data_IF_143689785911
#
_entry.id   IF_143689785911
#
_cell.length_a   1.000
_cell.length_b   1.000
_cell.length_c   1.000
_cell.angle_alpha   90.00
_cell.angle_beta   90.00
_cell.angle_gamma   90.00
#
_symmetry.space_group_name_H-M   'P 1'
#
loop_
_entity.id
_entity.type
_entity.pdbx_description
1 polymer ?
#
# COMPACT_ATOMS: atom_id res chain seq x y z
N UNK A 1 -14.93 -18.47 29.99
CA UNK A 1 -14.03 -19.59 29.86
C UNK A 1 -13.24 -20.46 28.33
N UNK A 2 -14.18 -20.27 27.63
CA UNK A 2 -13.27 -20.63 26.23
C UNK A 2 -12.95 -19.41 25.33
N UNK A 3 -13.57 -18.12 25.19
CA UNK A 3 -13.08 -16.79 24.56
C UNK A 3 -11.70 -16.75 25.11
N UNK A 4 -11.67 -16.16 26.98
CA UNK A 4 -10.32 -15.94 26.87
C UNK A 4 -9.40 -16.77 26.47
N UNK A 5 -8.87 -18.59 26.15
CA UNK A 5 -8.11 -18.73 25.97
C UNK A 5 -7.93 -18.85 24.09
N UNK A 6 -8.82 -18.33 23.39
CA UNK A 6 -8.89 -18.16 22.13
C UNK A 6 -8.14 -16.84 21.75
N UNK A 7 -8.45 -15.62 22.55
CA UNK A 7 -7.73 -14.14 22.82
C UNK A 7 -6.65 -14.41 23.34
N UNK A 8 -5.86 -15.02 24.20
CA UNK A 8 -4.51 -15.63 24.90
C UNK A 8 -3.89 -16.26 23.48
N UNK A 9 -4.26 -17.16 23.10
CA UNK A 9 -3.59 -17.60 22.37
C UNK A 9 -3.34 -16.56 20.43
N UNK A 10 -4.14 -15.98 20.37
CA UNK A 10 -4.06 -14.59 19.45
C UNK A 10 -3.09 -13.74 20.28
N UNK A 11 -2.97 -12.97 21.08
CA UNK A 11 -2.18 -12.27 21.77
C UNK A 11 -1.01 -12.93 21.53
N UNK A 12 -0.62 -13.89 22.37
CA UNK A 12 0.68 -15.07 21.88
C UNK A 12 0.97 -14.41 20.55
N UNK A 13 0.38 -14.81 20.10
CA UNK A 13 1.20 -14.97 17.99
C UNK A 13 1.40 -13.62 18.00
N UNK A 14 0.50 -12.70 18.22
CA UNK A 14 0.70 -11.13 17.96
C UNK A 14 1.95 -10.39 18.71
N UNK A 15 2.21 -10.74 19.85
CA UNK A 15 3.17 -10.33 21.33
C UNK A 15 3.97 -10.74 21.28
N UNK A 16 4.20 -12.43 21.38
CA UNK A 16 5.27 -13.84 22.71
C UNK A 16 4.92 -13.49 23.59
N UNK A 17 4.16 -12.35 24.01
CA UNK A 17 3.88 -12.71 25.38
C UNK A 17 2.53 -13.38 26.16
N UNK A 18 2.97 -14.44 27.24
CA UNK A 18 1.52 -15.35 27.46
C UNK A 18 1.38 -14.80 29.11
N UNK A 19 1.82 -13.71 29.42
CA UNK A 19 1.78 -13.99 30.96
C UNK A 19 0.85 -11.95 31.97
N UNK A 20 0.75 -10.94 30.74
CA UNK A 20 0.75 -10.37 31.45
C UNK A 20 -0.46 -9.60 31.36
N UNK A 21 -1.42 -10.06 30.43
CA UNK A 21 -3.03 -9.93 30.79
C UNK A 21 -3.77 -10.63 31.58
N UNK A 22 -4.67 -10.14 32.29
CA UNK A 22 -5.74 -10.88 33.40
C UNK A 22 -6.71 -11.39 32.43
N UNK A 23 -7.23 -12.35 33.21
CA UNK A 23 -8.25 -13.28 32.30
C UNK A 23 -10.01 -12.17 32.45
N UNK A 24 -10.08 -11.29 33.50
CA UNK A 24 -10.61 -10.09 33.25
C UNK A 24 -10.76 -8.95 32.31
N UNK A 25 -9.48 -8.61 31.85
CA UNK A 25 -9.06 -8.02 31.02
C UNK A 25 -9.35 -8.24 29.32
N UNK A 26 -9.63 -9.93 29.68
CA UNK A 26 -10.00 -10.60 28.49
C UNK A 26 -11.63 -10.47 28.02
N UNK A 27 -11.98 -10.55 28.97
CA UNK A 27 -13.61 -10.77 28.80
C UNK A 27 -14.32 -9.09 28.92
N UNK A 28 -13.57 -8.13 28.49
CA UNK A 28 -13.76 -6.55 28.76
C UNK A 28 -13.33 -5.92 26.71
N UNK A 29 -14.65 -5.74 26.10
CA UNK A 29 -14.11 -5.19 25.03
C UNK A 29 -13.41 -4.01 24.61
N UNK A 30 -13.84 -3.21 25.45
CA UNK A 30 -12.41 -1.62 25.46
C UNK A 30 -11.72 -2.12 26.02
N UNK A 31 -10.87 -3.47 27.04
CA UNK A 31 -9.98 -3.56 27.57
C UNK A 31 -8.99 -4.37 26.39
N UNK A 32 -9.78 -5.34 25.31
CA UNK A 32 -9.13 -6.21 24.47
C UNK A 32 -8.91 -5.07 23.19
N UNK A 33 -9.85 -4.37 23.22
CA UNK A 33 -9.32 -2.97 22.38
C UNK A 33 -8.79 -2.10 22.53
N UNK A 34 -8.68 -1.61 23.51
CA UNK A 34 -7.19 -0.73 23.73
C UNK A 34 -5.86 -1.17 23.64
N UNK A 35 -5.58 -3.16 23.96
CA UNK A 35 -4.65 -3.51 24.01
C UNK A 35 -3.93 -3.49 22.79
N UNK A 36 -5.28 -3.56 21.61
CA UNK A 36 -4.77 -4.13 20.49
C UNK A 36 -4.37 -2.37 19.59
N UNK A 37 -5.25 -1.66 20.50
CA UNK A 37 -4.69 -0.03 20.10
C UNK A 37 -3.16 0.30 20.34
N UNK A 38 -2.71 -0.18 21.95
CA UNK A 38 -1.48 -0.20 21.97
C UNK A 38 -0.27 -0.78 20.81
N UNK A 39 -0.54 -2.09 20.26
CA UNK A 39 0.24 -2.66 19.75
C UNK A 39 0.17 -1.87 17.66
N UNK A 40 -1.26 -1.41 18.04
CA UNK A 40 -0.79 -0.92 16.28
C UNK A 40 -0.12 0.35 17.11
N UNK A 41 -0.20 1.07 17.75
CA UNK A 41 0.44 2.29 17.85
C UNK A 41 2.09 2.25 17.53
N UNK A 42 2.54 1.39 18.77
CA UNK A 42 3.69 0.55 18.87
C UNK A 42 4.34 -0.07 17.59
N UNK A 43 3.90 -1.00 16.80
CA UNK A 43 3.86 -1.06 15.56
C UNK A 43 4.10 0.05 14.54
N UNK A 44 3.14 1.12 14.76
CA UNK A 44 3.46 2.33 13.77
C UNK A 44 4.31 3.29 14.09
N UNK A 45 4.74 3.33 15.09
CA UNK A 45 6.08 3.73 15.39
C UNK A 45 7.40 3.23 14.91
N UNK A 46 7.61 1.96 15.36
CA UNK A 46 8.18 1.25 14.84
C UNK A 46 8.25 1.18 13.01
N UNK A 47 7.54 1.16 12.46
CA UNK A 47 7.11 1.35 11.07
C UNK A 47 7.82 2.85 10.43
N UNK A 48 7.45 4.32 11.06
CA UNK A 48 7.93 5.01 11.02
C UNK A 48 9.48 5.33 11.66
N UNK A 49 10.02 4.68 12.27
CA UNK A 49 11.50 4.42 12.47
C UNK A 49 12.11 3.58 11.55
N UNK A 50 11.60 2.44 10.81
CA UNK A 50 11.95 2.12 10.17
C UNK A 50 12.47 2.49 8.44
N UNK A 51 11.55 3.16 8.05
CA UNK A 51 11.40 4.07 6.91
C UNK A 51 12.16 5.19 7.10
N UNK A 52 12.42 5.72 8.11
CA UNK A 52 13.46 7.06 8.83
C UNK A 52 14.94 6.09 8.64
N UNK A 53 15.23 5.10 8.90
CA UNK A 53 16.43 3.96 8.54
C UNK A 53 16.86 4.40 6.94
N UNK A 54 15.64 3.68 6.58
CA UNK A 54 15.53 3.50 4.91
C UNK A 54 15.84 4.79 3.90
N UNK A 55 15.38 6.14 4.60
CA UNK A 55 15.42 7.36 4.04
C UNK A 55 17.11 7.59 4.49
N UNK A 56 17.41 7.57 5.40
CA UNK A 56 19.05 7.68 5.61
C UNK A 56 19.93 6.69 4.59
N UNK A 57 19.76 5.85 4.89
CA UNK A 57 20.47 4.82 3.66
C UNK A 57 20.22 5.23 1.92
N UNK A 58 19.10 5.51 2.11
CA UNK A 58 19.23 6.14 0.26
C UNK A 58 19.93 7.69 0.44
N UNK A 59 20.09 8.57 1.51
CA UNK A 59 20.52 9.77 1.24
C UNK A 59 22.40 9.06 0.89
N UNK A 60 22.57 8.56 2.16
CA UNK A 60 24.06 8.09 1.32
C UNK A 60 24.27 7.44 0.48
N UNK A 61 23.51 6.96 0.14
CA UNK A 61 23.40 5.97 -1.95
C UNK A 61 23.47 7.20 -2.67
N UNK A 62 22.91 8.54 -2.00
CA UNK A 62 22.95 9.27 -2.92
C UNK A 62 23.89 9.88 -3.18
N UNK A 63 24.88 9.96 -1.57
CA UNK A 63 25.89 10.87 -1.65
C UNK A 63 26.69 10.17 -1.88
N UNK A 64 27.23 9.52 -2.53
CA UNK A 64 27.96 8.04 -3.02
C UNK A 64 27.72 8.25 -4.45
N UNK A 65 26.24 8.32 -4.84
CA UNK A 65 26.31 8.64 -6.59
C UNK A 65 26.72 10.06 -7.13
N UNK A 66 26.84 11.24 -6.32
CA UNK A 66 27.34 12.70 -6.24
C UNK A 66 29.09 12.32 -6.80
N UNK A 67 29.47 11.38 -5.55
CA UNK A 67 31.01 11.27 -5.58
C UNK A 67 31.40 11.09 -6.09
N UNK A 68 30.46 9.59 -7.07
CA UNK A 68 30.96 9.02 -8.55
C UNK A 68 30.82 9.87 -9.85
N UNK A 69 29.86 10.92 -9.58
CA UNK A 69 29.76 11.58 -10.86
C UNK A 69 30.81 12.91 -10.38
N UNK A 70 31.34 13.52 -9.70
CA UNK A 70 32.18 14.47 -9.62
C UNK A 70 33.62 13.81 -9.99
N UNK A 71 34.08 12.37 -9.61
CA UNK A 71 35.13 11.89 -9.98
C UNK A 71 35.37 11.55 -11.29
N UNK A 72 34.32 10.93 -11.92
CA UNK A 72 33.85 11.30 -13.32
C UNK A 72 34.19 12.19 -14.27
N UNK A 73 34.38 13.68 -13.89
CA UNK A 73 34.49 14.67 -14.44
C UNK A 73 35.72 14.68 -14.31
N UNK A 74 36.08 14.54 -12.81
CA UNK A 74 37.91 14.57 -12.52
C UNK A 74 38.76 13.49 -13.67
N UNK A 75 38.36 12.45 -14.14
CA UNK A 75 38.79 11.51 -14.60
C UNK A 75 38.54 12.19 -15.97
N UNK A 76 37.74 12.41 -16.58
CA UNK A 76 37.76 13.33 -18.02
C UNK A 76 38.76 14.55 -18.32
N UNK A 77 38.86 15.11 -17.18
CA UNK A 77 39.81 16.32 -16.99
C UNK A 77 41.08 15.81 -17.40
N UNK A 78 41.38 14.22 -16.54
CA UNK A 78 42.79 14.10 -16.73
C UNK A 78 43.01 12.99 -17.23
N UNK A 79 41.49 12.85 -18.82
CA UNK A 79 42.33 12.05 -19.99
C UNK A 79 42.51 13.26 -21.17
N UNK A 80 41.86 14.15 -20.60
CA UNK A 80 42.27 15.36 -21.64
C UNK A 80 43.81 16.35 -21.39
N UNK A 81 43.85 16.12 -19.74
CA UNK A 81 45.63 16.33 -19.46
C UNK A 81 46.23 15.99 -19.88
N UNK A 82 46.21 14.59 -20.01
CA UNK A 82 46.97 12.89 -20.00
C UNK A 82 47.41 13.27 -21.49
N UNK A 83 46.17 13.89 -22.53
CA UNK A 83 46.60 13.48 -23.63
C UNK A 83 47.29 14.42 -24.21
N UNK A 84 46.94 15.92 -23.35
CA UNK A 84 47.89 17.55 -24.04
C UNK A 84 49.26 17.40 -23.34
N UNK A 85 49.31 16.49 -22.23
CA UNK A 85 51.23 16.21 -22.20
C UNK A 85 51.79 15.11 -23.16
N UNK A 86 51.06 14.55 -23.84
CA UNK A 86 51.52 13.45 -24.92
C UNK A 86 51.67 14.47 -25.99
N UNK A 87 50.55 15.12 -26.42
CA UNK A 87 50.69 15.88 -27.67
C UNK A 87 51.87 17.07 -27.70
N UNK A 88 52.64 17.49 -26.04
CA UNK A 88 52.88 18.79 -26.40
C UNK A 88 54.25 17.95 -26.11
N UNK A 89 54.80 16.70 -25.60
CA UNK A 89 55.62 15.50 -25.65
C UNK A 89 56.49 15.42 -27.35
N UNK A 90 55.20 15.10 -28.03
CA UNK A 90 55.07 14.86 -29.23
C UNK A 90 56.07 16.32 -30.64
N UNK A 91 55.36 17.29 -29.83
CA UNK A 91 56.04 18.78 -30.18
C UNK A 91 57.22 19.34 -29.75
N UNK A 92 57.69 18.94 -28.76
CA UNK A 92 58.92 19.14 -28.63
C UNK A 92 60.09 18.42 -29.00
N UNK A 93 59.58 16.90 -28.89
CA UNK A 93 60.32 15.75 -29.48
C UNK A 93 60.27 16.59 -30.96
N UNK A 94 59.57 16.56 -32.07
CA UNK A 94 59.67 16.96 -33.30
C UNK A 94 60.47 18.29 -33.65
N UNK A 95 60.35 19.68 -32.70
CA UNK A 95 60.83 20.74 -32.63
C UNK A 95 62.75 20.49 -32.67
N UNK A 96 62.85 19.42 -31.30
CA UNK A 96 64.65 19.26 -30.97
C UNK A 96 65.32 18.49 -32.41
N UNK A 97 64.69 17.56 -32.66
CA UNK A 97 64.56 16.68 -34.15
C UNK A 97 64.85 18.00 -35.50
N UNK A 98 63.92 18.64 -35.71
CA UNK A 98 64.29 19.32 -36.62
C UNK A 98 65.84 20.41 -36.32
N UNK A 99 66.14 20.56 -35.15
CA UNK A 99 67.18 21.28 -34.74
C UNK A 99 68.79 20.25 -34.56
N UNK A 100 68.20 19.14 -34.81
CA UNK A 100 69.56 18.57 -35.62
C UNK A 100 69.87 17.38 -34.16
N UNK A 101 69.21 17.45 -32.93
CA UNK A 101 69.92 16.85 -32.10
C UNK A 101 69.15 15.19 -31.96
N UNK A 102 70.32 14.25 -31.69
CA UNK A 102 69.98 13.35 -31.03
C UNK A 102 68.61 12.87 -30.65
N UNK A 103 67.77 10.97 -31.01
CA UNK A 103 66.81 10.92 -29.99
C UNK A 103 67.35 10.73 -28.27
N UNK A 104 68.87 10.39 -28.09
CA UNK A 104 69.28 10.17 -26.69
C UNK A 104 69.07 11.57 -26.19
N UNK A 105 69.55 12.70 -26.70
CA UNK A 105 69.72 14.18 -26.02
C UNK A 105 67.98 14.62 -25.55
N UNK A 106 67.09 14.09 -26.86
CA UNK A 106 65.98 14.59 -26.85
C UNK A 106 65.33 14.12 -25.30
N UNK A 107 65.86 12.87 -24.72
CA UNK A 107 65.24 12.22 -24.05
C UNK A 107 65.16 12.83 -22.68
N UNK A 108 67.00 13.16 -22.48
CA UNK A 108 67.43 14.51 -21.24
C UNK A 108 67.02 15.41 -21.64
N UNK A 109 66.40 16.21 -22.33
CA UNK A 109 65.89 17.50 -22.47
C UNK A 109 64.84 18.02 -21.54
N UNK A 110 64.80 19.21 -20.90
CA UNK A 110 64.04 19.24 -19.54
C UNK A 110 62.31 19.65 -20.18
N UNK A 111 62.15 20.28 -21.39
CA UNK A 111 61.25 20.19 -21.46
C UNK A 111 60.13 18.63 -21.68
N UNK A 112 60.81 18.49 -22.42
CA UNK A 112 60.84 16.43 -23.21
C UNK A 112 60.24 16.38 -21.63
N UNK A 113 61.50 16.04 -21.18
CA UNK A 113 61.33 15.26 -19.60
C UNK A 113 60.33 15.90 -18.92
N UNK A 114 59.74 17.10 -18.52
CA UNK A 114 58.55 17.68 -17.73
C UNK A 114 56.98 17.11 -18.42
N UNK A 115 57.34 17.04 -19.70
CA UNK A 115 55.54 16.85 -20.39
C UNK A 115 55.61 14.82 -20.37
N UNK A 116 56.94 14.01 -19.95
CA UNK A 116 56.76 13.16 -19.38
C UNK A 116 56.29 12.70 -18.38
N UNK A 117 56.69 13.31 -17.49
CA UNK A 117 56.62 13.83 -15.81
C UNK A 117 54.96 13.71 -15.30
N UNK A 118 54.14 14.90 -16.36
CA UNK A 118 53.02 15.36 -16.04
C UNK A 118 51.80 13.90 -17.01
N UNK A 119 52.66 13.03 -17.91
CA UNK A 119 51.71 12.01 -18.24
C UNK A 119 51.98 10.99 -17.63
N UNK A 120 52.89 10.90 -16.61
CA UNK A 120 53.17 9.69 -16.16
C UNK A 120 52.14 9.91 -14.54
N UNK A 121 52.32 10.97 -13.98
CA UNK A 121 51.54 11.96 -12.75
C UNK A 121 49.97 12.02 -13.11
N UNK A 122 49.78 12.50 -14.74
CA UNK A 122 48.11 12.19 -15.13
C UNK A 122 47.74 10.78 -14.98
N UNK A 123 48.38 9.65 -15.45
CA UNK A 123 48.21 8.59 -16.06
C UNK A 123 48.15 7.80 -14.25
N UNK A 124 48.34 8.04 -13.51
CA UNK A 124 48.91 7.45 -11.99
C UNK A 124 47.08 7.59 -11.56
N UNK A 125 47.47 9.03 -11.53
CA UNK A 125 46.20 9.67 -10.66
C UNK A 125 44.77 9.11 -11.40
N UNK A 126 44.67 8.90 -12.43
CA UNK A 126 43.74 8.69 -13.31
C UNK A 126 43.25 7.14 -13.24
N UNK A 127 44.35 6.34 -12.93
CA UNK A 127 43.80 5.04 -12.67
C UNK A 127 43.57 4.84 -10.90
N UNK A 128 44.01 5.78 -9.70
CA UNK A 128 43.36 5.18 -8.58
C UNK A 128 42.09 6.26 -8.86
N UNK A 129 41.64 7.00 -9.56
CA UNK A 129 40.46 7.80 -9.39
C UNK A 129 39.47 6.51 -10.00
N UNK A 130 39.79 6.00 -11.01
CA UNK A 130 38.81 4.65 -11.69
C UNK A 130 38.57 3.81 -10.94
N UNK A 131 39.82 3.34 -10.46
CA UNK A 131 39.75 2.16 -9.19
C UNK A 131 38.82 2.91 -7.97
N UNK A 132 39.31 4.31 -7.66
CA UNK A 132 37.78 4.68 -6.97
C UNK A 132 36.01 4.62 -7.12
N UNK A 133 36.41 4.71 -8.69
CA UNK A 133 34.75 4.98 -9.18
C UNK A 133 34.14 3.64 -9.11
N UNK A 134 35.46 2.37 -9.34
CA UNK A 134 34.75 1.17 -9.36
C UNK A 134 34.20 0.46 -8.24
N UNK A 135 35.14 0.93 -7.24
CA UNK A 135 34.79 1.21 -5.52
C UNK A 135 33.30 1.22 -5.18
N UNK A 136 33.11 2.68 -5.63
CA UNK A 136 32.11 3.31 -5.06
C UNK A 136 30.85 2.97 -6.07
N UNK A 137 30.85 2.48 -7.05
CA UNK A 137 29.94 2.02 -8.14
C UNK A 137 29.33 0.69 -7.22
N UNK A 138 30.19 -0.12 -6.75
CA UNK A 138 30.05 -2.00 -6.38
C UNK A 138 29.33 -1.22 -4.79
N UNK A 139 29.54 -0.25 -4.04
CA UNK A 139 29.04 -0.15 -2.93
C UNK A 139 27.43 0.57 -3.26
N UNK A 140 27.40 1.33 -4.27
CA UNK A 140 25.89 2.08 -4.46
C UNK A 140 25.18 1.09 -4.77
N UNK A 141 25.88 -0.49 -5.74
CA UNK A 141 25.02 -1.30 -6.45
C UNK A 141 24.88 -2.36 -5.04
N UNK A 142 25.32 -2.53 -3.70
CA UNK A 142 25.17 -3.25 -2.40
C UNK A 142 24.46 -2.73 -1.69
N UNK A 143 24.32 -0.99 -1.55
CA UNK A 143 23.40 -0.35 -0.81
C UNK A 143 22.09 -0.48 -1.47
N UNK A 144 21.58 -0.56 -3.35
CA UNK A 144 20.43 -0.76 -4.06
C UNK A 144 19.89 -1.90 -3.63
N UNK A 145 20.75 -2.71 -3.46
CA UNK A 145 19.75 -4.16 -3.19
C UNK A 145 19.68 -4.35 -1.70
N UNK A 146 20.54 -3.72 -0.46
CA UNK A 146 19.85 -3.76 0.77
C UNK A 146 18.66 -3.22 1.08
N UNK A 147 18.61 -1.79 0.30
CA UNK A 147 17.55 -1.17 0.35
C UNK A 147 15.91 -1.49 -0.34
N UNK A 148 16.26 -2.54 -1.48
CA UNK A 148 15.09 -2.75 -1.87
C UNK A 148 14.26 -4.19 -1.62
N UNK A 149 15.55 -4.52 -0.57
CA UNK A 149 15.59 -5.67 0.11
C UNK A 149 14.51 -5.30 1.54
N UNK A 150 14.57 -3.83 2.29
CA UNK A 150 14.20 -3.44 3.52
C UNK A 150 12.75 -2.94 2.69
N UNK A 151 12.45 -2.07 1.59
CA UNK A 151 11.28 -1.90 1.00
C UNK A 151 10.03 -2.73 0.94
N UNK A 152 10.63 -4.47 0.37
CA UNK A 152 9.90 -4.96 0.52
C UNK A 152 9.22 -5.84 2.06
N UNK A 153 10.47 -5.77 2.93
CA UNK A 153 10.18 -5.93 4.54
C UNK A 153 8.98 -4.74 4.54
N UNK A 154 9.68 -3.19 4.37
CA UNK A 154 8.53 -2.59 5.03
C UNK A 154 6.97 -2.71 4.35
N UNK A 155 6.72 -2.86 3.33
CA UNK A 155 5.24 -3.59 2.95
C UNK A 155 4.76 -4.88 3.25
N UNK A 156 5.64 -5.35 4.01
CA UNK A 156 5.28 -6.74 4.89
C UNK A 156 4.74 -6.41 5.83
N UNK A 157 5.55 -5.80 6.65
CA UNK A 157 5.07 -4.91 7.97
C UNK A 157 4.17 -4.00 7.85
N UNK A 158 3.96 -3.17 6.94
CA UNK A 158 2.23 -2.50 6.52
C UNK A 158 1.10 -3.30 6.04
N UNK A 159 1.54 -4.87 5.53
CA UNK A 159 0.22 -5.39 5.43
C UNK A 159 -0.24 -6.01 7.11
N UNK A 160 1.11 -6.68 7.38
CA UNK A 160 0.66 -7.21 8.75
C UNK A 160 -0.04 -6.26 9.66
N UNK A 161 0.19 -4.76 9.64
CA UNK A 161 0.15 -3.83 10.70
C UNK A 161 -1.63 -3.49 10.12
N UNK A 162 -2.23 -3.62 9.27
CA UNK A 162 -3.53 -3.36 8.58
C UNK A 162 -4.56 -5.06 8.96
N UNK A 163 -3.80 -6.28 8.68
CA UNK A 163 -4.30 -7.13 9.40
C UNK A 163 -4.73 -7.11 11.06
N UNK A 164 -3.98 -6.62 11.71
CA UNK A 164 -3.92 -6.42 13.11
C UNK A 164 -5.00 -5.46 13.25
N UNK A 165 -5.39 -4.46 12.37
CA UNK A 165 -6.29 -3.38 12.71
C UNK A 165 -7.84 -3.82 12.30
N UNK A 166 -8.11 -5.43 11.22
CA UNK A 166 -9.01 -5.83 10.64
C UNK A 166 -9.45 -6.68 11.60
N UNK A 167 -8.29 -7.69 12.21
CA UNK A 167 -8.26 -8.83 13.45
C UNK A 167 -9.09 -8.11 14.67
N UNK A 168 -8.24 -6.27 15.25
CA UNK A 168 -8.70 -5.39 16.54
C UNK A 168 -10.30 -5.71 16.30
N UNK A 169 -10.96 -5.57 15.09
CA UNK A 169 -12.09 -4.70 14.85
C UNK A 169 -13.15 -6.37 14.82
N UNK A 170 -12.95 -7.18 14.64
CA UNK A 170 -13.21 -8.72 14.69
C UNK A 170 -13.63 -9.72 16.15
N UNK A 171 -12.17 -9.52 16.91
CA UNK A 171 -12.31 -9.65 18.11
C UNK A 171 -13.08 -8.97 19.30
N UNK A 172 -13.57 -7.41 18.95
CA UNK A 172 -13.93 -6.18 19.98
C UNK A 172 -15.78 -6.66 19.22
N UNK A 173 -15.92 -7.19 18.15
CA UNK A 173 -17.24 -7.44 17.59
C UNK A 173 -17.92 -8.93 18.27
N UNK A 174 -16.97 -9.67 18.03
CA UNK A 174 -17.48 -11.13 18.57
C UNK A 174 -17.32 -10.77 19.87
N UNK A 175 -16.63 -10.32 20.83
CA UNK A 175 -16.57 -10.31 22.17
C UNK A 175 -17.64 -9.58 22.97
N UNK A 176 -18.25 -8.48 22.47
CA UNK A 176 -19.52 -7.76 22.34
C UNK A 176 -20.78 -8.34 22.03
N UNK A 177 -20.68 -9.38 21.07
CA UNK A 177 -21.80 -10.12 20.53
C UNK A 177 -21.83 -11.37 21.83
N UNK A 178 -20.70 -12.34 21.96
CA UNK A 178 -20.51 -12.69 23.27
C UNK A 178 -21.07 -12.54 24.72
N UNK A 179 -20.82 -11.37 24.81
CA UNK A 179 -21.52 -10.60 25.90
C UNK A 179 -23.38 -10.71 26.02
N UNK A 180 -23.31 -9.75 25.09
CA UNK A 180 -24.97 -9.71 25.05
C UNK A 180 -25.56 -10.83 24.86
N UNK A 181 -24.70 -12.23 24.55
CA UNK A 181 -25.66 -13.44 24.35
C UNK A 181 -25.39 -13.76 25.79
N UNK A 182 -23.98 -13.65 26.97
CA UNK A 182 -24.25 -13.96 28.16
C UNK A 182 -25.16 -13.13 28.74
N UNK A 183 -25.44 -12.24 29.25
CA UNK A 183 -26.40 -11.21 29.38
C UNK A 183 -27.73 -11.58 28.93
N UNK A 184 -28.47 -11.92 27.63
CA UNK A 184 -29.77 -12.75 27.46
C UNK A 184 -29.78 -14.04 28.28
N UNK A 185 -28.36 -14.86 28.74
CA UNK A 185 -28.50 -16.07 28.90
C UNK A 185 -28.63 -15.98 30.50
N UNK A 186 -28.49 -15.01 30.76
CA UNK A 186 -28.59 -15.18 32.31
C UNK A 186 -29.58 -13.94 32.76
N UNK A 187 -30.35 -13.13 31.97
CA UNK A 187 -31.66 -13.20 31.99
C UNK A 187 -32.63 -14.45 31.78
N UNK A 188 -32.23 -15.29 30.86
CA UNK A 188 -32.78 -16.37 30.92
C UNK A 188 -33.05 -17.31 32.26
N UNK A 189 -31.82 -17.23 32.76
CA UNK A 189 -31.67 -18.13 33.74
C UNK A 189 -32.29 -17.56 35.02
N UNK A 190 -32.10 -16.42 35.40
CA UNK A 190 -32.59 -15.11 36.30
C UNK A 190 -34.07 -15.30 36.11
N UNK A 191 -34.71 -15.40 34.80
CA UNK A 191 -35.91 -16.08 35.12
C UNK A 191 -36.29 -17.51 35.65
N UNK A 192 -35.54 -18.23 36.43
CA UNK A 192 -35.91 -19.63 36.64
C UNK A 192 -35.96 -19.64 37.95
N UNK A 193 -35.83 -18.18 39.06
CA UNK A 193 -34.99 -18.73 40.21
C UNK A 193 -36.28 -17.76 41.11
N UNK A 194 -36.63 -16.66 40.68
CA UNK A 194 -37.46 -15.77 41.17
C UNK A 194 -39.24 -16.39 41.06
N UNK A 195 -40.15 -16.65 41.91
CA UNK A 195 -40.97 -17.69 41.75
C UNK A 195 -42.05 -17.02 40.87
N UNK A 196 -43.22 -17.71 41.15
CA UNK A 196 -44.12 -17.75 40.01
C UNK A 196 -45.15 -16.40 39.64
N UNK A 197 -45.25 -15.50 41.04
CA UNK A 197 -45.22 -13.82 40.46
C UNK A 197 -43.88 -13.28 39.64
N UNK A 198 -42.88 -13.52 39.36
CA UNK A 198 -42.50 -12.78 38.27
C UNK A 198 -42.33 -13.39 37.19
N UNK A 199 -42.40 -14.83 36.75
CA UNK A 199 -43.66 -15.43 36.35
C UNK A 199 -44.50 -14.55 35.10
N UNK A 200 -45.43 -14.33 35.77
CA UNK A 200 -46.39 -13.80 35.67
C UNK A 200 -46.28 -12.19 34.89
N UNK A 201 -45.36 -11.44 35.71
CA UNK A 201 -44.93 -10.53 35.20
C UNK A 201 -44.42 -10.49 33.94
N UNK A 202 -43.69 -10.71 33.67
CA UNK A 202 -42.55 -11.38 32.73
C UNK A 202 -43.00 -11.91 31.73
N UNK A 203 -44.34 -12.73 31.49
CA UNK A 203 -45.25 -12.59 30.14
C UNK A 203 -46.55 -11.86 30.44
N UNK A 204 -46.32 -10.61 30.94
CA UNK A 204 -47.05 -9.66 30.58
C UNK A 204 -46.38 -8.76 29.48
N UNK A 205 -44.91 -8.72 30.30
CA UNK A 205 -44.19 -7.72 29.47
C UNK A 205 -43.61 -8.52 27.74
N UNK A 206 -43.72 -9.58 28.29
CA UNK A 206 -43.35 -10.38 26.61
C UNK A 206 -44.30 -10.23 26.08
N UNK A 207 -45.84 -10.50 26.16
CA UNK A 207 -47.10 -10.28 25.94
C UNK A 207 -47.05 -8.58 25.36
N UNK A 208 -46.49 -7.41 26.23
CA UNK A 208 -46.61 -5.67 25.97
C UNK A 208 -45.26 -5.72 24.59
N UNK A 209 -44.04 -6.60 24.90
CA UNK A 209 -43.52 -6.42 23.78
C UNK A 209 -43.60 -7.17 22.67
N UNK A 210 -44.10 -8.00 22.07
CA UNK A 210 -44.80 -9.29 21.59
C UNK A 210 -46.09 -7.80 21.24
N UNK A 211 -47.21 -7.38 21.55
CA UNK A 211 -48.01 -6.13 20.98
C UNK A 211 -47.36 -4.91 20.74
N UNK A 212 -46.17 -4.41 21.14
CA UNK A 212 -45.27 -3.68 20.58
C UNK A 212 -44.80 -3.82 19.52
N UNK A 213 -44.17 -5.04 19.24
CA UNK A 213 -43.60 -5.73 18.19
C UNK A 213 -44.45 -5.90 16.75
N UNK A 214 -45.72 -5.54 17.27
CA UNK A 214 -46.62 -6.45 16.56
C UNK A 214 -47.60 -4.87 16.00
N UNK A 215 -47.75 -3.87 16.92
CA UNK A 215 -47.50 -2.45 16.79
C UNK A 215 -46.21 -2.09 15.94
N UNK A 216 -46.02 -1.90 15.64
CA UNK A 216 -44.25 -1.41 15.07
C UNK A 216 -44.22 -2.02 14.02
N UNK A 217 -44.75 -3.81 14.18
CA UNK A 217 -44.33 -4.20 12.87
C UNK A 217 -45.91 -3.67 11.73
N UNK A 218 -46.84 -3.50 12.60
CA UNK A 218 -47.84 -2.62 11.66
C UNK A 218 -48.23 -1.51 11.19
N UNK A 219 -47.00 -0.89 12.33
CA UNK A 219 -46.50 0.71 11.38
C UNK A 219 -45.71 0.46 10.88
N UNK A 220 -44.69 -0.43 10.33
CA UNK A 220 -44.00 -0.51 9.11
C UNK A 220 -44.59 -1.33 8.53
N UNK A 221 -45.73 -1.97 8.33
CA UNK A 221 -46.52 -2.25 7.51
C UNK A 221 -47.31 -1.13 6.66
N UNK A 222 -47.67 -0.33 7.91
CA UNK A 222 -48.53 0.71 7.42
C UNK A 222 -48.11 2.06 6.91
N UNK A 223 -46.80 1.91 7.11
CA UNK A 223 -45.99 3.49 6.60
C UNK A 223 -44.48 3.13 5.81
N UNK A 224 -44.70 3.45 4.29
CA UNK A 224 -43.38 4.25 3.74
C UNK A 224 -42.17 3.18 3.36
N UNK A 225 -42.67 2.17 3.56
CA UNK A 225 -41.31 1.23 2.76
C UNK A 225 -41.39 0.95 0.87
N UNK A 226 -43.22 0.68 0.53
CA UNK A 226 -43.14 0.89 -0.57
C UNK A 226 -43.07 2.32 -1.54
N UNK A 227 -43.68 3.48 -0.91
CA UNK A 227 -43.83 4.79 -1.35
C UNK A 227 -42.29 5.09 -1.86
N UNK A 228 -41.58 5.02 -0.74
CA UNK A 228 -40.36 5.90 -0.87
C UNK A 228 -39.67 4.60 -2.08
N UNK A 229 -39.67 3.17 -2.40
CA UNK A 229 -39.29 2.49 -3.36
C UNK A 229 -39.78 3.06 -4.47
N UNK A 230 -41.09 3.33 -4.53
CA UNK A 230 -41.60 3.84 -6.18
C UNK A 230 -40.49 5.53 -5.87
N UNK A 231 -40.76 6.40 -4.94
CA UNK A 231 -40.01 7.55 -5.40
C UNK A 231 -38.87 7.37 -6.05
N UNK A 232 -38.02 6.27 -5.56
CA UNK A 232 -36.69 5.90 -5.75
C UNK A 232 -36.30 5.09 -7.03
N UNK A 233 -37.65 4.81 -7.76
CA UNK A 233 -38.00 3.95 -8.90
C UNK A 233 -38.15 5.17 -10.01
N UNK A 234 -38.96 5.66 -9.86
CA UNK A 234 -38.90 7.50 -10.44
C UNK A 234 -38.30 8.01 -10.62
N UNK A 235 -37.47 8.51 -9.84
CA UNK A 235 -35.91 9.48 -9.90
C UNK A 235 -35.13 8.04 -10.69
N UNK A 236 -35.10 7.47 -10.49
CA UNK A 236 -34.05 6.35 -11.16
C UNK A 236 -34.33 6.30 -12.65
N UNK A 237 -35.84 6.42 -13.20
CA UNK A 237 -36.10 6.30 -14.39
C UNK A 237 -36.48 7.58 -15.17
N UNK A 238 -36.03 8.65 -14.57
CA UNK A 238 -35.85 9.94 -14.71
C UNK A 238 -34.62 10.21 -15.23
N UNK A 239 -33.35 9.83 -15.16
CA UNK A 239 -32.08 10.09 -15.09
C UNK A 239 -30.83 8.97 -15.36
N UNK A 240 -31.22 8.20 -16.37
CA UNK A 240 -30.66 7.53 -17.35
C UNK A 240 -30.95 7.41 -18.90
N UNK A 241 -30.84 8.55 -19.28
CA UNK A 241 -30.36 8.72 -20.69
C UNK A 241 -28.95 8.73 -20.76
N UNK A 242 -29.06 7.41 -21.31
CA UNK A 242 -27.90 6.65 -21.86
C UNK A 242 -27.56 6.60 -23.13
N UNK A 243 -28.57 6.95 -24.13
CA UNK A 243 -29.12 6.56 -25.35
C UNK A 243 -28.35 8.00 -26.22
N UNK A 244 -27.54 8.86 -25.81
CA UNK A 244 -26.84 9.74 -26.59
C UNK A 244 -25.73 9.02 -27.16
N UNK A 245 -25.10 8.26 -26.19
CA UNK A 245 -23.75 7.83 -26.16
C UNK A 245 -23.69 6.52 -26.82
N UNK A 246 -24.38 5.83 -26.81
CA UNK A 246 -24.36 4.38 -27.66
C UNK A 246 -25.17 4.69 -29.06
N UNK A 247 -25.53 6.20 -29.58
CA UNK A 247 -25.99 6.19 -30.50
C UNK A 247 -24.87 6.60 -31.46
N UNK A 248 -23.86 7.28 -30.99
CA UNK A 248 -22.73 8.11 -31.31
C UNK A 248 -21.46 7.07 -31.32
N UNK A 249 -21.60 5.38 -31.34
CA UNK A 249 -20.73 4.40 -31.09
C UNK A 249 -21.17 3.34 -32.03
N UNK A 250 -22.64 3.25 -32.50
CA UNK A 250 -23.04 2.08 -33.25
C UNK A 250 -23.81 2.26 -34.29
N UNK A 251 -24.27 3.45 -34.36
CA UNK A 251 -25.18 3.87 -35.29
C UNK A 251 -24.84 3.78 -36.96
N UNK A 252 -24.28 2.73 -37.64
CA UNK A 252 -23.18 2.77 -39.07
C UNK A 252 -23.41 1.65 -39.02
N UNK A 253 -24.39 0.37 -39.51
CA UNK A 253 -24.73 -0.18 -40.34
C UNK A 253 -26.10 -1.26 -39.98
N UNK A 254 -26.57 -1.10 -41.31
CA UNK A 254 -27.21 -2.64 -41.78
C UNK A 254 -28.86 -2.89 -41.17
N UNK A 255 -30.21 -3.07 -40.94
CA UNK A 255 -30.97 -3.42 -42.36
C UNK A 255 -31.19 -4.97 -42.85
N UNK A 256 -32.88 -5.22 -42.87
CA UNK A 256 -33.45 -6.15 -43.17
C UNK A 256 -33.86 -6.93 -41.58
N UNK A 257 -35.42 -7.02 -41.41
CA UNK A 257 -36.37 -8.17 -42.01
C UNK A 257 -36.28 -9.29 -41.08
N UNK A 258 -37.60 -9.99 -41.01
CA UNK A 258 -39.05 -9.45 -41.34
C UNK A 258 -39.82 -10.81 -40.54
N UNK A 259 -41.00 -10.27 -40.01
CA UNK A 259 -42.15 -10.95 -40.05
C UNK A 259 -42.03 -12.60 -39.61
N UNK A 260 -43.32 -13.22 -39.02
CA UNK A 260 -45.01 -13.12 -38.76
C UNK A 260 -45.68 -14.21 -37.84
N UNK A 261 -46.71 -13.63 -37.30
CA UNK A 261 -48.52 -14.46 -37.85
C UNK A 261 -48.87 -14.55 -36.56
N UNK A 262 -50.40 -13.80 -37.13
CA UNK A 262 -51.92 -14.00 -36.53
C UNK A 262 -52.95 -15.46 -36.24
N UNK A 263 -53.45 -15.58 -35.61
CA UNK A 263 -54.87 -14.61 -36.32
C UNK A 263 -55.64 -14.15 -35.04
N UNK A 264 -57.09 -13.36 -35.05
CA UNK A 264 -58.15 -13.36 -34.94
C UNK A 264 -59.56 -14.21 -34.82
N UNK A 265 -60.43 -13.80 -33.74
CA UNK A 265 -61.51 -13.45 -34.83
C UNK A 265 -62.73 -12.96 -33.88
N UNK A 266 -63.56 -11.65 -34.41
CA UNK A 266 -64.79 -11.49 -34.23
C UNK A 266 -65.24 -11.01 -32.89
N UNK A 267 -66.71 -9.83 -32.76
CA UNK A 267 -67.75 -9.34 -33.76
C UNK A 267 -67.97 -8.72 -32.82
N UNK A 268 -68.95 -7.15 -33.58
CA UNK A 268 -69.64 -7.38 -34.97
C UNK A 268 -70.86 -5.34 -35.27
N UNK A 269 -71.42 -5.33 -35.93
CA UNK A 269 -72.14 -4.31 -36.08
C UNK A 269 -71.92 -2.51 -35.38
N UNK A 270 -72.42 -1.41 -36.20
CA UNK A 270 -73.49 -1.35 -37.63
C UNK A 270 -72.74 -0.84 -38.34
N UNK A 271 -73.23 -0.95 -39.90
CA UNK A 271 -74.19 -1.29 -40.76
C UNK A 271 -75.23 0.25 -41.12
N UNK A 272 -75.65 0.17 -42.57
CA UNK A 272 -75.55 1.10 -43.60
C UNK A 272 -76.83 1.72 -43.96
N UNK A 273 -76.40 2.51 -44.59
CA UNK A 273 -77.01 1.75 -46.29
C UNK A 273 -76.62 3.48 -47.11
#
# INVERSE_FOLDING_TARGET
>A
MAIGRLFKSIWYALTGRAHEMSDKIMENPEAVRGAYEDIIKDKKANLQRYKGAIAQLMALMKQKQNSVAELTKEVTRLEDLKTGALAKAKQVASELQQQGQDPEAIKIDVDYTKCVAAYNDFSSTLTEKEARINELETDIQRAQNDIDGHKVQLEALTRDLKTIQEEQSEAVADLISARETEEIADMLSGISMDGPNAELGRMREIREKAKSRAEISQELAGTNATVQEDEFLAAARSSSSSDEFDALIFGAGQTDKVETSTPTPEKDSELPV
#
